data_IF_550926936893
#
_entry.id   IF_550926936893
#
_cell.length_a   1.000
_cell.length_b   1.000
_cell.length_c   1.000
_cell.angle_alpha   90.00
_cell.angle_beta   90.00
_cell.angle_gamma   90.00
#
_symmetry.space_group_name_H-M   'P 1'
#
loop_
_entity.id
_entity.type
_entity.pdbx_description
1 polymer ?
#
# COMPACT_ATOMS: atom_id res chain seq x y z
N UNK A 1 -19.80 6.65 -16.98
CA UNK A 1 -18.35 6.73 -16.02
C UNK A 1 -17.44 5.49 -16.12
N UNK A 2 -18.08 4.66 -17.10
CA UNK A 2 -16.90 3.38 -17.48
C UNK A 2 -16.48 4.32 -19.03
N UNK A 3 -16.77 5.10 -19.59
CA UNK A 3 -16.32 5.77 -21.11
C UNK A 3 -15.41 6.39 -20.64
N UNK A 4 -15.82 7.60 -19.43
CA UNK A 4 -15.29 8.80 -18.84
C UNK A 4 -14.09 8.34 -17.91
N UNK A 5 -14.01 6.74 -17.32
CA UNK A 5 -12.69 6.13 -16.67
C UNK A 5 -11.62 5.70 -17.70
N UNK A 6 -12.31 5.23 -18.90
CA UNK A 6 -11.47 4.57 -19.95
C UNK A 6 -10.90 5.65 -20.76
N UNK A 7 -11.31 7.14 -20.92
CA UNK A 7 -10.30 8.32 -21.42
C UNK A 7 -9.67 8.84 -20.74
N UNK A 8 -9.93 8.94 -19.52
CA UNK A 8 -9.09 9.07 -18.23
C UNK A 8 -7.92 8.35 -17.96
N UNK A 9 -8.02 7.14 -18.49
CA UNK A 9 -6.55 5.73 -18.27
C UNK A 9 -5.59 6.39 -19.55
N UNK A 10 -6.07 6.69 -20.75
CA UNK A 10 -5.73 7.17 -21.66
C UNK A 10 -4.38 8.34 -21.69
N UNK A 11 -5.62 9.26 -21.30
CA UNK A 11 -5.11 10.95 -21.11
C UNK A 11 -3.40 10.37 -20.23
N UNK A 12 -3.69 9.60 -19.00
CA UNK A 12 -2.89 9.59 -17.83
C UNK A 12 -1.36 8.81 -18.76
N UNK A 13 -1.78 7.84 -19.55
CA UNK A 13 -0.57 6.91 -20.20
C UNK A 13 -0.19 8.07 -20.92
N UNK A 14 -0.50 9.09 -21.70
CA UNK A 14 -0.34 9.79 -23.03
C UNK A 14 0.68 10.75 -22.14
N UNK A 15 0.04 11.57 -21.01
CA UNK A 15 1.23 12.45 -19.80
C UNK A 15 2.47 11.56 -19.56
N UNK A 16 2.45 10.42 -19.51
CA UNK A 16 3.69 9.69 -18.90
C UNK A 16 4.26 9.10 -20.35
N UNK A 17 3.94 9.17 -20.96
CA UNK A 17 4.89 8.38 -22.35
C UNK A 17 5.42 9.67 -23.02
N UNK A 18 4.98 10.84 -22.44
CA UNK A 18 5.27 12.07 -23.06
C UNK A 18 6.46 12.56 -22.21
N UNK A 19 6.23 12.70 -20.69
CA UNK A 19 7.33 13.06 -19.85
C UNK A 19 8.66 12.00 -20.19
N UNK A 20 8.18 10.28 -20.38
CA UNK A 20 9.35 9.78 -20.72
C UNK A 20 10.24 10.28 -21.58
N UNK A 21 9.91 10.59 -22.79
CA UNK A 21 10.26 11.16 -24.20
C UNK A 21 10.88 12.47 -24.17
N UNK A 22 10.24 13.24 -23.15
CA UNK A 22 10.41 14.70 -22.35
C UNK A 22 11.99 14.93 -21.56
N UNK A 23 12.20 13.29 -21.12
CA UNK A 23 13.22 13.54 -20.32
C UNK A 23 12.80 13.64 -18.68
N UNK A 24 11.85 14.42 -18.68
CA UNK A 24 11.03 14.94 -17.36
C UNK A 24 10.96 14.57 -15.90
N UNK A 25 11.36 12.78 -16.11
CA UNK A 25 11.28 11.83 -14.90
C UNK A 25 13.00 11.64 -14.83
N UNK A 26 13.97 11.65 -15.15
CA UNK A 26 15.39 11.75 -15.19
C UNK A 26 15.58 11.77 -13.39
N UNK A 27 15.26 12.81 -12.38
CA UNK A 27 15.29 13.22 -11.65
C UNK A 27 14.45 11.89 -10.51
N UNK A 28 13.44 11.60 -11.08
CA UNK A 28 12.58 10.72 -9.94
C UNK A 28 13.52 9.38 -9.45
N UNK A 29 13.06 9.18 -8.35
CA UNK A 29 13.74 7.96 -7.64
C UNK A 29 13.59 6.51 -8.63
N UNK A 30 14.16 5.54 -8.35
CA UNK A 30 13.95 3.90 -8.80
C UNK A 30 12.88 3.28 -8.21
N UNK A 31 12.48 3.68 -6.97
CA UNK A 31 11.50 2.86 -6.05
C UNK A 31 10.29 2.16 -6.56
N UNK A 32 9.61 1.56 -6.10
CA UNK A 32 8.26 1.05 -6.46
C UNK A 32 7.30 1.59 -6.52
N UNK A 33 7.25 2.24 -5.30
CA UNK A 33 5.79 2.90 -4.92
C UNK A 33 5.78 4.55 -5.11
N UNK A 34 7.15 4.87 -4.96
CA UNK A 34 7.55 5.97 -4.70
C UNK A 34 8.87 6.22 -5.93
N UNK A 35 8.69 6.29 -7.75
CA UNK A 35 9.63 6.23 -8.06
C UNK A 35 9.61 4.94 -9.77
N UNK A 36 10.69 5.11 -10.51
CA UNK A 36 10.35 4.83 -11.92
C UNK A 36 9.79 3.58 -12.14
N UNK A 37 9.81 2.43 -11.26
CA UNK A 37 9.90 1.23 -11.27
C UNK A 37 7.95 1.06 -11.47
N UNK A 38 7.64 1.79 -10.24
CA UNK A 38 5.96 1.87 -10.56
C UNK A 38 5.62 2.57 -11.74
N UNK A 39 6.43 3.67 -11.81
CA UNK A 39 5.85 4.25 -13.66
C UNK A 39 5.97 3.20 -14.86
N UNK A 40 7.16 2.42 -14.50
CA UNK A 40 7.18 1.55 -15.83
C UNK A 40 6.54 0.50 -15.71
N UNK A 41 5.50 -0.31 -14.62
CA UNK A 41 4.66 -1.23 -14.17
C UNK A 41 3.50 -0.89 -14.56
N UNK A 42 3.17 0.40 -14.34
CA UNK A 42 1.91 0.74 -14.95
C UNK A 42 2.01 0.80 -16.57
N UNK A 43 2.93 1.65 -16.86
CA UNK A 43 2.94 1.85 -18.17
C UNK A 43 3.19 0.37 -18.73
N UNK A 44 3.37 -0.86 -18.73
CA UNK A 44 3.63 -2.51 -19.44
C UNK A 44 2.65 -2.71 -18.63
N UNK A 45 1.87 -2.57 -18.17
CA UNK A 45 0.30 -2.72 -17.94
C UNK A 45 -0.70 -2.49 -18.72
N UNK A 46 -0.20 -0.88 -19.27
CA UNK A 46 -1.34 -0.02 -19.82
C UNK A 46 -1.29 -0.87 -21.44
N UNK A 47 0.28 -0.86 -21.91
CA UNK A 47 0.21 -1.54 -23.32
C UNK A 47 0.30 -3.01 -23.08
N UNK A 48 -0.13 -3.92 -22.25
CA UNK A 48 -0.30 -5.16 -22.32
C UNK A 48 -1.99 -5.11 -22.84
N UNK A 49 -2.62 -4.30 -22.37
CA UNK A 49 -3.96 -4.25 -22.60
C UNK A 49 -4.08 -3.21 -24.19
N UNK A 50 -3.48 -2.05 -24.32
CA UNK A 50 -3.44 -1.12 -25.22
C UNK A 50 -2.35 -1.37 -26.06
N UNK A 51 -1.84 -2.12 -26.52
CA UNK A 51 -0.78 -2.44 -27.81
C UNK A 51 -0.55 -1.05 -28.63
N UNK A 52 0.75 -0.25 -28.38
CA UNK A 52 1.27 0.60 -29.61
C UNK A 52 2.72 0.34 -29.54
N UNK A 53 3.34 0.22 -31.04
CA UNK A 53 4.65 0.17 -30.88
C UNK A 53 5.58 1.28 -30.71
N UNK A 54 5.07 2.58 -30.98
CA UNK A 54 5.86 3.53 -30.68
C UNK A 54 5.78 4.02 -29.14
N UNK A 55 4.69 3.60 -28.32
CA UNK A 55 4.85 3.88 -26.63
C UNK A 55 5.55 2.48 -26.21
N UNK A 56 5.52 1.74 -26.96
CA UNK A 56 6.61 0.51 -26.23
C UNK A 56 7.83 0.67 -26.42
N UNK A 57 8.23 1.50 -27.57
CA UNK A 57 9.71 1.85 -27.82
C UNK A 57 10.31 2.89 -26.76
N UNK A 58 9.57 3.84 -26.43
CA UNK A 58 9.74 5.01 -25.61
C UNK A 58 9.70 4.25 -24.37
N UNK A 59 8.90 3.40 -23.95
CA UNK A 59 9.38 2.56 -22.59
C UNK A 59 10.27 1.68 -22.61
N UNK A 60 10.75 0.81 -23.64
CA UNK A 60 12.17 0.05 -23.59
C UNK A 60 13.27 1.10 -23.23
N UNK A 61 13.36 2.32 -23.69
CA UNK A 61 14.19 3.00 -23.87
C UNK A 61 14.64 3.29 -22.03
N UNK A 62 13.10 3.87 -21.58
CA UNK A 62 13.29 4.29 -20.45
C UNK A 62 13.50 3.30 -19.19
N UNK A 63 12.81 2.02 -19.47
CA UNK A 63 13.69 0.85 -19.12
C UNK A 63 15.29 0.56 -18.61
N UNK A 64 15.82 0.39 -20.36
CA UNK A 64 17.13 0.25 -20.05
C UNK A 64 18.22 1.34 -19.26
N UNK A 65 17.64 2.43 -19.53
CA UNK A 65 18.51 3.80 -18.79
C UNK A 65 17.66 3.21 -17.04
N UNK A 66 16.73 3.12 -16.49
CA UNK A 66 16.23 2.44 -15.50
C UNK A 66 17.55 1.81 -14.84
N UNK A 67 17.59 0.41 -15.43
CA UNK A 67 18.53 -0.47 -15.13
C UNK A 67 20.05 -0.14 -15.55
N UNK A 68 20.41 0.65 -16.26
CA UNK A 68 21.53 1.05 -15.96
C UNK A 68 21.94 2.44 -14.62
N UNK A 69 20.85 2.74 -13.94
CA UNK A 69 20.99 3.57 -12.89
C UNK A 69 21.14 2.68 -11.76
N UNK A 70 20.02 1.62 -12.02
CA UNK A 70 19.95 -0.08 -10.60
C UNK A 70 21.43 -0.23 -10.84
N UNK A 71 22.28 -0.58 -11.66
CA UNK A 71 23.44 -1.38 -11.96
C UNK A 71 24.72 -0.09 -10.95
N UNK A 72 24.21 1.17 -10.55
CA UNK A 72 25.42 2.13 -10.05
C UNK A 72 24.81 1.81 -8.80
N UNK A 73 24.07 0.85 -7.99
CA UNK A 73 23.89 0.69 -6.52
C UNK A 73 22.79 1.69 -6.11
N UNK A 74 21.85 1.27 -4.91
CA UNK A 74 20.96 1.68 -4.38
C UNK A 74 20.98 2.06 -2.91
N UNK A 75 20.71 3.28 -2.59
CA UNK A 75 21.08 3.88 -1.19
C UNK A 75 19.77 3.38 -0.15
N UNK A 76 18.78 2.94 -0.92
CA UNK A 76 17.34 2.32 -0.10
C UNK A 76 17.36 1.23 0.21
N UNK A 77 16.79 0.55 1.28
CA UNK A 77 15.97 -1.33 0.96
C UNK A 77 15.01 -1.11 0.79
N UNK A 78 14.16 -0.15 1.13
CA UNK A 78 12.78 0.35 1.78
C UNK A 78 12.12 -0.62 0.86
N UNK A 79 10.78 -0.98 0.89
CA UNK A 79 9.92 -1.16 -0.09
C UNK A 79 9.00 -0.13 -0.63
N UNK A 80 8.60 1.03 -0.45
CA UNK A 80 8.36 2.52 -1.31
C UNK A 80 9.17 3.04 -2.19
N UNK A 81 10.87 3.47 -1.53
CA UNK A 81 11.62 4.02 -2.63
C UNK A 81 12.84 3.24 -2.98
N UNK A 82 13.09 1.62 -2.28
CA UNK A 82 14.15 1.12 -2.63
C UNK A 82 14.47 -0.35 -3.10
N UNK A 83 14.72 -0.77 -2.82
CA UNK A 83 15.97 -2.56 -3.42
C UNK A 83 14.62 -3.26 -3.48
N UNK A 84 13.89 -3.69 -2.39
CA UNK A 84 13.17 -4.35 -1.96
C UNK A 84 11.49 -4.44 -2.59
N UNK A 85 11.03 -2.53 -2.97
CA UNK A 85 10.17 -3.01 -3.95
C UNK A 85 10.30 -2.63 -5.80
N UNK A 86 11.25 -2.78 -5.25
CA UNK A 86 12.26 -2.78 -7.18
C UNK A 86 11.64 -4.30 -7.26
N UNK A 87 12.72 -5.18 -6.54
CA UNK A 87 12.65 -7.01 -7.20
C UNK A 87 10.82 -7.25 -6.67
N UNK A 88 9.97 -6.79 -5.99
CA UNK A 88 9.24 -7.09 -5.80
C UNK A 88 8.35 -6.86 -6.92
N UNK A 89 8.32 -5.60 -7.74
CA UNK A 89 7.99 -5.21 -8.91
C UNK A 89 8.57 -5.88 -10.30
N UNK A 90 9.51 -6.30 -9.94
CA UNK A 90 10.00 -7.08 -11.37
C UNK A 90 9.60 -8.53 -11.01
N UNK A 91 9.15 -9.13 -9.79
CA UNK A 91 8.89 -10.32 -9.22
C UNK A 91 7.16 -10.63 -9.99
N UNK A 92 6.88 -9.14 -9.51
CA UNK A 92 5.20 -9.51 -9.68
C UNK A 92 4.85 -9.06 -11.62
N UNK A 93 5.31 -8.42 -12.37
CA UNK A 93 5.47 -8.17 -13.44
C UNK A 93 5.98 -9.53 -14.52
N UNK A 94 6.85 -10.45 -13.92
CA UNK A 94 7.38 -11.70 -14.64
C UNK A 94 5.66 -12.76 -14.04
N UNK A 95 5.50 -12.54 -13.00
CA UNK A 95 4.72 -13.83 -12.49
C UNK A 95 2.97 -12.94 -13.45
N UNK A 96 3.01 -12.25 -13.61
CA UNK A 96 1.57 -11.82 -14.49
C UNK A 96 1.94 -11.34 -16.02
N UNK A 97 3.02 -11.73 -16.64
CA UNK A 97 3.68 -12.04 -18.02
C UNK A 97 3.44 -10.61 -18.58
N UNK A 98 3.91 -9.48 -18.06
CA UNK A 98 3.97 -8.05 -18.29
C UNK A 98 5.48 -7.69 -19.03
N UNK A 99 6.09 -8.50 -18.26
CA UNK A 99 7.87 -8.42 -18.65
C UNK A 99 8.44 -9.73 -18.11
N UNK A 100 9.82 -10.11 -18.93
CA UNK A 100 10.28 -11.09 -18.54
C UNK A 100 11.27 -10.71 -18.26
N UNK A 101 12.41 -10.24 -16.88
CA UNK A 101 13.57 -9.85 -16.83
C UNK A 101 13.91 -10.82 -16.35
N UNK A 102 15.67 -11.19 -16.14
CA UNK A 102 16.05 -12.29 -15.21
C UNK A 102 16.76 -10.65 -14.42
N UNK A 103 16.35 -10.94 -13.13
CA UNK A 103 17.10 -10.37 -11.62
C UNK A 103 17.47 -11.64 -10.92
N UNK A 104 17.80 -12.50 -11.48
CA UNK A 104 18.41 -14.16 -10.02
C UNK A 104 19.68 -12.92 -9.78
N UNK A 105 20.40 -12.56 -10.57
CA UNK A 105 21.78 -12.29 -9.87
C UNK A 105 21.39 -10.74 -9.21
N UNK A 106 20.83 -9.85 -9.46
CA UNK A 106 20.22 -8.66 -8.26
C UNK A 106 19.64 -9.52 -7.26
N UNK A 107 18.96 -10.54 -7.33
CA UNK A 107 18.57 -10.75 -5.98
C UNK A 107 19.47 -11.56 -5.12
N UNK A 108 20.14 -12.39 -5.39
CA UNK A 108 20.91 -13.47 -5.07
C UNK A 108 22.11 -12.80 -4.36
N UNK A 109 22.16 -11.31 -4.86
CA UNK A 109 23.65 -10.41 -4.55
C UNK A 109 23.26 -9.58 -3.43
N UNK A 110 21.91 -9.64 -3.52
CA UNK A 110 21.27 -8.56 -2.49
C UNK A 110 20.66 -9.07 -1.15
N UNK A 111 20.32 -10.37 -1.63
CA UNK A 111 19.04 -10.98 -0.43
C UNK A 111 20.02 -11.14 0.94
N UNK A 112 21.15 -11.21 1.00
CA UNK A 112 21.83 -11.24 2.56
C UNK A 112 21.96 -10.03 3.30
N UNK A 113 21.76 -8.69 2.15
CA UNK A 113 21.85 -7.45 3.00
C UNK A 113 20.76 -6.94 3.38
N UNK A 114 19.36 -7.38 2.59
CA UNK A 114 18.15 -6.88 2.80
C UNK A 114 17.34 -7.63 3.79
N UNK A 115 17.52 -9.07 4.08
CA UNK A 115 17.02 -9.98 5.12
C UNK A 115 18.26 -9.39 6.67
N UNK A 116 19.32 -9.08 6.15
CA UNK A 116 20.15 -8.79 7.58
C UNK A 116 19.25 -7.05 8.18
N UNK A 117 19.33 -6.25 6.81
CA UNK A 117 18.69 -4.85 6.87
C UNK A 117 17.04 -4.97 8.03
N UNK A 118 16.71 -6.40 7.37
CA UNK A 118 14.86 -6.47 8.16
C UNK A 118 15.39 -6.84 9.55
N UNK A 119 16.09 -7.99 9.79
CA UNK A 119 16.24 -8.25 11.04
C UNK A 119 16.90 -7.04 12.22
N UNK A 120 18.00 -6.41 11.96
CA UNK A 120 18.21 -4.64 11.98
C UNK A 120 17.55 -4.16 12.82
N UNK A 121 16.16 -3.57 11.36
CA UNK A 121 15.52 -3.05 11.86
C UNK A 121 14.59 -3.07 12.75
N UNK A 122 14.11 -4.42 13.07
CA UNK A 122 13.13 -5.16 13.85
C UNK A 122 13.81 -4.81 14.91
N UNK A 123 14.97 -5.01 15.33
CA UNK A 123 15.92 -5.03 16.52
C UNK A 123 15.73 -3.39 17.04
N UNK A 124 15.97 -2.45 15.93
CA UNK A 124 15.41 -0.76 16.38
C UNK A 124 14.84 -0.70 16.35
N UNK A 125 13.40 -0.97 16.68
CA UNK A 125 11.95 -0.88 16.46
C UNK A 125 11.51 -0.07 15.25
N UNK A 126 12.03 -0.36 13.75
CA UNK A 126 11.60 0.18 12.56
C UNK A 126 11.29 -0.73 12.08
N UNK A 127 9.45 -1.40 12.18
CA UNK A 127 8.71 -2.18 11.94
C UNK A 127 7.79 -1.97 10.24
N UNK A 128 8.07 -0.43 10.09
CA UNK A 128 7.45 0.01 8.66
C UNK A 128 7.15 -0.62 7.86
N UNK A 129 6.06 -0.98 7.09
CA UNK A 129 5.90 -1.58 5.84
C UNK A 129 6.40 -1.09 4.51
N UNK A 130 6.17 0.60 4.59
CA UNK A 130 7.37 1.30 3.44
C UNK A 130 8.61 1.60 3.28
N UNK A 131 9.09 1.36 4.76
CA UNK A 131 10.41 2.40 4.76
C UNK A 131 11.37 0.98 5.79
N UNK A 132 10.64 0.58 6.66
CA UNK A 132 11.29 -0.53 7.66
C UNK A 132 11.36 -2.13 6.97
N UNK A 133 11.07 -3.02 7.77
CA UNK A 133 11.26 -4.65 7.59
C UNK A 133 10.06 -5.20 7.29
N UNK A 134 9.14 -5.16 7.30
CA UNK A 134 7.92 -5.29 6.71
C UNK A 134 7.50 -5.85 5.30
N UNK A 135 7.91 -4.96 4.56
CA UNK A 135 8.36 -4.47 3.22
C UNK A 135 9.35 -5.56 2.46
N UNK A 136 10.23 -5.70 3.15
CA UNK A 136 11.38 -6.78 2.54
C UNK A 136 11.02 -7.73 3.46
N UNK A 137 9.91 -8.17 4.41
CA UNK A 137 9.82 -9.74 5.20
C UNK A 137 9.19 -9.91 3.76
N UNK A 138 7.55 -9.41 3.27
CA UNK A 138 6.71 -9.51 2.74
C UNK A 138 7.51 -10.03 1.33
N UNK A 139 8.60 -9.59 0.66
CA UNK A 139 9.15 -9.99 -0.23
C UNK A 139 9.91 -11.80 0.01
N UNK A 140 10.21 -11.72 1.14
CA UNK A 140 10.84 -12.80 1.58
C UNK A 140 9.90 -13.83 2.36
N UNK A 141 8.58 -14.17 1.86
CA UNK A 141 7.52 -14.71 1.92
C UNK A 141 7.91 -15.80 2.19
N UNK A 142 8.44 -16.56 1.01
CA UNK A 142 8.53 -17.81 0.81
C UNK A 142 9.88 -18.49 1.71
N UNK A 143 11.10 -17.97 2.29
CA UNK A 143 12.09 -18.15 2.68
C UNK A 143 12.02 -18.82 4.58
N UNK A 144 11.73 -19.87 4.86
CA UNK A 144 10.88 -20.34 5.70
C UNK A 144 11.93 -19.98 7.14
N UNK A 145 13.13 -20.39 6.78
CA UNK A 145 14.25 -19.51 7.82
C UNK A 145 14.48 -18.46 8.15
N UNK A 146 14.36 -17.71 7.22
CA UNK A 146 14.09 -16.28 7.72
C UNK A 146 12.94 -15.94 8.40
N UNK A 147 11.76 -16.63 7.65
CA UNK A 147 10.50 -16.02 8.54
C UNK A 147 10.33 -17.00 9.47
N UNK A 148 10.87 -17.63 10.33
CA UNK A 148 11.10 -18.37 12.07
C UNK A 148 11.67 -16.98 12.66
N UNK A 149 12.77 -16.84 11.60
CA UNK A 149 13.84 -15.94 12.72
C UNK A 149 12.90 -14.41 12.84
N UNK A 150 12.35 -14.17 11.68
CA UNK A 150 11.22 -12.55 12.09
C UNK A 150 10.25 -13.32 13.41
N UNK A 151 9.73 -14.11 12.94
CA UNK A 151 8.53 -14.46 13.97
C UNK A 151 9.16 -14.57 15.42
N UNK A 152 10.54 -15.02 15.59
CA UNK A 152 11.14 -14.92 17.20
C UNK A 152 11.36 -13.81 17.25
N UNK A 153 12.03 -12.70 16.62
CA UNK A 153 12.69 -11.25 16.77
C UNK A 153 11.37 -10.60 17.05
N UNK A 154 10.13 -10.32 16.39
CA UNK A 154 8.82 -9.75 16.89
C UNK A 154 8.29 -10.09 17.99
N UNK A 155 8.29 -11.37 18.29
CA UNK A 155 7.66 -11.47 19.79
C UNK A 155 8.78 -11.57 20.88
N UNK A 156 10.05 -11.48 20.49
CA UNK A 156 10.76 -10.77 21.86
C UNK A 156 11.09 -9.29 21.82
N UNK A 157 11.01 -8.63 21.01
CA UNK A 157 10.83 -6.84 20.96
C UNK A 157 9.12 -6.77 20.98
N UNK A 158 8.06 -7.30 21.09
CA UNK A 158 6.76 -6.99 21.70
C UNK A 158 6.67 -6.71 23.15
N UNK A 159 6.36 -5.56 23.16
CA UNK A 159 5.54 -5.23 24.37
C UNK A 159 4.03 -6.10 24.49
N UNK A 160 4.55 -6.72 25.74
CA UNK A 160 3.38 -7.87 26.34
C UNK A 160 2.64 -6.95 27.23
N UNK A 161 1.60 -6.86 27.15
CA UNK A 161 0.19 -6.80 28.64
C UNK A 161 -1.26 -6.90 28.10
N UNK A 162 -1.61 -7.90 29.36
CA UNK A 162 -3.20 -8.51 29.24
C UNK A 162 -3.65 -8.80 28.18
N UNK A 163 -2.78 -10.08 27.52
CA UNK A 163 -2.83 -10.58 26.80
C UNK A 163 -3.46 -9.65 25.39
N UNK A 164 -2.38 -8.69 25.23
CA UNK A 164 -1.73 -8.27 23.65
C UNK A 164 -0.22 -7.85 23.62
N UNK A 165 -0.17 -7.57 22.10
CA UNK A 165 1.25 -7.60 21.83
C UNK A 165 0.88 -6.20 21.17
N UNK A 166 1.88 -4.76 21.85
CA UNK A 166 2.75 -3.94 20.69
C UNK A 166 3.82 -3.60 20.50
N UNK A 167 3.91 -2.83 19.59
CA UNK A 167 5.29 -2.75 19.04
C UNK A 167 5.37 -0.71 19.24
N UNK A 168 6.01 -0.38 19.71
CA UNK A 168 6.66 1.11 19.97
C UNK A 168 7.57 1.52 18.50
N UNK A 169 7.25 2.32 17.61
CA UNK A 169 8.14 3.10 16.80
C UNK A 169 7.86 4.42 17.27
N UNK A 170 8.98 5.05 16.13
CA UNK A 170 8.84 6.72 16.13
C UNK A 170 7.95 7.13 15.30
N UNK A 171 7.24 8.09 15.75
CA UNK A 171 5.91 8.45 15.28
C UNK A 171 6.27 10.01 14.84
N UNK A 172 5.77 10.31 13.66
CA UNK A 172 5.64 11.77 13.05
C UNK A 172 7.24 12.45 12.76
N UNK A 173 7.27 13.71 12.70
CA UNK A 173 8.84 14.78 12.18
C UNK A 173 9.32 14.79 14.13
N UNK A 174 8.76 14.99 14.99
CA UNK A 174 9.51 15.32 16.42
C UNK A 174 9.85 13.55 16.70
N UNK A 175 9.79 12.35 15.99
CA UNK A 175 10.40 11.21 16.71
C UNK A 175 9.78 10.85 17.99
N UNK A 176 8.15 10.86 18.14
CA UNK A 176 7.88 10.13 19.83
C UNK A 176 8.03 9.15 19.72
N UNK A 177 8.07 8.77 20.59
CA UNK A 177 8.17 7.06 20.79
C UNK A 177 6.45 6.44 20.89
N UNK A 178 6.00 5.81 20.30
CA UNK A 178 4.66 5.58 20.33
C UNK A 178 4.11 4.06 19.88
N UNK A 179 3.01 3.50 19.93
CA UNK A 179 2.41 2.64 18.89
C UNK A 179 1.70 3.02 17.88
N UNK A 180 1.88 2.81 16.61
CA UNK A 180 1.37 2.84 15.78
C UNK A 180 0.42 1.78 15.19
N UNK A 181 -0.78 1.98 15.01
CA UNK A 181 -2.25 0.95 14.61
C UNK A 181 -2.68 1.15 12.55
N UNK A 182 -1.82 2.07 11.99
CA UNK A 182 -2.25 2.09 10.81
C UNK A 182 -1.59 0.67 9.81
N UNK A 183 -2.34 1.02 8.88
CA UNK A 183 -1.29 -0.41 7.49
C UNK A 183 -0.98 -0.11 6.90
N UNK A 184 -0.05 1.33 7.05
CA UNK A 184 1.04 1.74 5.99
C UNK A 184 2.28 1.67 7.02
N UNK A 185 2.25 1.55 8.17
CA UNK A 185 3.43 2.25 9.18
C UNK A 185 3.42 1.17 10.55
N UNK A 186 2.58 0.71 10.89
CA UNK A 186 1.99 0.24 12.21
C UNK A 186 1.22 -1.40 12.45
N UNK A 187 0.51 -1.62 13.16
CA UNK A 187 0.23 -2.94 13.93
C UNK A 187 -0.34 -3.66 12.65
N UNK A 188 -1.09 -3.22 11.95
CA UNK A 188 -1.91 -3.73 10.94
C UNK A 188 -1.42 -4.04 9.88
N UNK A 189 0.06 -3.50 9.52
CA UNK A 189 0.98 -4.34 8.30
C UNK A 189 1.64 -5.55 9.36
N UNK A 190 2.13 -5.75 10.32
CA UNK A 190 2.41 -6.80 11.06
C UNK A 190 1.13 -7.91 10.80
N UNK A 191 0.16 -7.61 10.78
CA UNK A 191 -0.55 -8.70 10.86
C UNK A 191 -0.78 -8.91 9.46
N UNK A 192 -1.66 -7.87 8.63
CA UNK A 192 -1.42 -8.28 7.66
C UNK A 192 -0.51 -8.87 7.08
N UNK A 193 1.08 -8.80 6.75
CA UNK A 193 2.02 -9.85 6.60
C UNK A 193 2.21 -11.07 7.06
N UNK A 194 2.10 -11.14 8.43
CA UNK A 194 2.13 -12.35 8.65
C UNK A 194 0.72 -13.47 8.52
N UNK A 195 -0.32 -12.72 8.22
CA UNK A 195 -1.32 -13.46 7.27
C UNK A 195 -1.29 -14.03 6.44
N UNK A 196 -0.80 -13.28 5.55
CA UNK A 196 -0.21 -13.86 3.94
C UNK A 196 0.79 -14.91 4.40
N UNK A 197 1.15 -15.38 5.26
CA UNK A 197 2.43 -16.34 5.20
C UNK A 197 2.07 -17.87 5.52
N UNK A 198 2.06 -18.43 4.26
CA UNK A 198 1.24 -19.65 4.06
C UNK A 198 2.48 -20.87 3.97
N UNK A 199 3.63 -20.95 3.90
CA UNK A 199 4.49 -21.83 3.88
C UNK A 199 4.47 -23.21 5.18
N UNK A 200 4.18 -24.30 4.92
CA UNK A 200 3.85 -25.01 5.99
C UNK A 200 5.38 -25.52 7.39
N UNK A 201 5.89 -24.87 6.51
CA UNK A 201 7.38 -24.69 7.25
C UNK A 201 7.52 -24.29 8.44
N UNK A 202 6.91 -22.57 8.55
CA UNK A 202 7.07 -21.51 8.99
C UNK A 202 6.01 -22.45 10.82
N UNK A 203 6.90 -21.31 11.52
CA UNK A 203 5.93 -21.77 13.16
C UNK A 203 5.08 -21.21 12.97
N UNK A 204 3.83 -21.62 12.85
CA UNK A 204 2.16 -21.50 12.42
C UNK A 204 1.96 -21.26 14.00
N UNK A 205 2.40 -21.54 14.87
CA UNK A 205 1.98 -21.21 16.36
C UNK A 205 2.51 -19.75 17.49
N UNK A 206 3.72 -19.67 16.80
CA UNK A 206 4.34 -17.83 17.05
C UNK A 206 3.72 -17.20 16.47
N UNK A 207 3.65 -17.53 14.32
CA UNK A 207 2.55 -16.40 13.73
C UNK A 207 1.49 -16.10 14.06
N UNK A 208 0.31 -17.28 14.62
CA UNK A 208 -0.88 -17.36 15.41
C UNK A 208 -0.98 -16.12 16.66
N UNK A 209 -0.12 -16.67 17.18
CA UNK A 209 0.05 -15.78 18.64
C UNK A 209 0.51 -14.14 18.56
N UNK A 210 1.14 -14.25 17.79
CA UNK A 210 1.58 -12.67 17.30
C UNK A 210 0.32 -11.78 17.00
N UNK A 211 -0.85 -12.53 15.47
CA UNK A 211 -1.74 -11.79 15.14
C UNK A 211 -3.13 -11.95 16.45
N UNK A 212 -3.01 -12.94 16.54
CA UNK A 212 -4.16 -12.95 17.71
C UNK A 212 -3.52 -11.76 18.50
N UNK A 213 -2.93 -11.53 19.33
CA UNK A 213 -2.33 -10.58 20.60
C UNK A 213 -2.34 -9.20 19.92
N UNK A 214 -1.68 -9.13 18.66
CA UNK A 214 -1.95 -7.59 17.83
C UNK A 214 -3.30 -7.16 17.86
N UNK A 215 -4.27 -8.30 17.09
CA UNK A 215 -5.40 -7.82 17.25
C UNK A 215 -6.30 -7.45 18.41
N UNK A 216 -5.89 -8.25 19.52
CA UNK A 216 -6.49 -7.83 20.69
C UNK A 216 -6.13 -6.65 20.96
N UNK A 217 -4.91 -6.00 20.87
CA UNK A 217 -4.30 -4.49 20.82
C UNK A 217 -5.18 -3.66 20.72
N UNK A 218 -5.33 -3.52 18.78
CA UNK A 218 -6.15 -2.89 17.99
C UNK A 218 -7.20 -2.79 18.74
N UNK A 219 -8.16 -4.04 18.85
CA UNK A 219 -9.63 -3.91 19.41
C UNK A 219 -9.27 -2.75 20.88
N UNK A 220 -8.25 -3.21 21.47
CA UNK A 220 -8.58 -2.22 22.95
C UNK A 220 -8.48 -0.25 22.14
N UNK A 221 -8.17 -0.12 20.87
CA UNK A 221 -7.50 1.40 20.70
C UNK A 221 -9.36 1.68 20.17
N UNK A 222 -10.20 0.94 19.93
CA UNK A 222 -11.28 1.29 19.54
C UNK A 222 -12.13 2.32 20.18
N UNK A 223 -12.53 3.07 19.72
CA UNK A 223 -13.07 4.64 20.62
C UNK A 223 -14.61 4.87 19.52
N UNK A 224 -15.57 5.54 20.57
CA UNK A 224 -16.77 5.95 20.32
C UNK A 224 -17.25 6.56 19.38
N UNK A 225 -17.46 5.23 18.06
CA UNK A 225 -17.52 5.86 16.17
C UNK A 225 -18.84 6.59 16.16
N UNK A 226 -20.16 6.67 17.23
CA UNK A 226 -20.62 7.78 17.26
C UNK A 226 -20.64 9.21 17.46
N UNK A 227 -19.64 9.73 18.51
CA UNK A 227 -18.84 10.84 18.85
C UNK A 227 -17.84 11.47 18.12
N UNK A 228 -17.10 10.33 17.24
CA UNK A 228 -15.47 10.61 17.01
C UNK A 228 -15.94 10.65 15.31
N UNK A 229 -17.22 9.65 15.03
CA UNK A 229 -17.01 9.17 13.55
C UNK A 229 -15.98 8.59 12.72
N UNK A 230 -15.25 7.63 13.92
CA UNK A 230 -14.70 6.81 13.17
C UNK A 230 -14.48 5.96 14.40
N UNK A 231 -14.34 4.22 14.09
CA UNK A 231 -14.15 3.51 15.37
C UNK A 231 -12.48 3.57 15.74
N UNK A 232 -11.65 4.12 14.95
CA UNK A 232 -10.14 4.30 15.47
C UNK A 232 -9.39 5.60 15.13
N UNK A 233 -8.52 6.13 15.95
CA UNK A 233 -7.30 7.06 15.56
C UNK A 233 -6.42 6.66 14.70
N UNK A 234 -5.87 7.71 14.55
CA UNK A 234 -5.06 7.54 12.78
C UNK A 234 -3.85 7.10 13.61
N UNK A 235 -3.44 6.88 15.13
CA UNK A 235 -2.56 6.40 16.02
C UNK A 235 -3.04 6.11 17.30
N UNK A 236 -2.56 4.96 17.35
CA UNK A 236 -2.61 4.74 19.15
C UNK A 236 -2.58 5.50 19.75
N UNK A 237 -3.37 5.74 20.73
CA UNK A 237 -3.39 6.83 21.71
C UNK A 237 -2.85 6.25 23.29
N UNK A 238 -1.98 7.44 23.58
CA UNK A 238 -1.87 7.35 24.97
C UNK A 238 -3.06 8.29 26.35
N UNK A 239 -3.26 7.74 27.20
CA UNK A 239 -4.08 8.31 27.99
C UNK A 239 -4.30 9.73 28.17
N UNK A 240 -3.79 10.50 27.71
CA UNK A 240 -3.36 11.82 28.29
C UNK A 240 -4.07 12.38 26.40
N UNK A 241 -3.67 11.42 25.16
CA UNK A 241 -3.76 12.01 24.18
C UNK A 241 -5.45 12.44 23.52
N UNK A 242 -5.35 13.57 23.00
CA UNK A 242 -7.21 14.09 22.70
C UNK A 242 -7.53 13.33 21.48
N UNK A 243 -8.13 12.26 21.73
CA UNK A 243 -9.10 11.85 20.52
C UNK A 243 -9.42 12.59 19.18
N UNK A 244 -8.94 12.26 18.25
CA UNK A 244 -9.15 13.16 16.54
C UNK A 244 -9.79 12.17 15.85
N UNK A 245 -10.67 12.53 14.92
CA UNK A 245 -11.52 11.77 14.25
C UNK A 245 -10.47 11.22 12.78
N UNK A 246 -10.29 10.35 12.61
CA UNK A 246 -9.61 9.54 11.50
C UNK A 246 -10.00 9.49 10.19
N UNK A 247 -9.06 10.30 8.94
CA UNK A 247 -9.67 10.25 7.84
C UNK A 247 -10.01 8.88 7.19
N UNK A 248 -10.53 8.76 6.05
CA UNK A 248 -10.76 7.24 5.30
C UNK A 248 -9.55 7.35 4.36
N UNK A 249 -9.16 6.11 4.47
CA UNK A 249 -7.59 6.00 3.75
C UNK A 249 -6.96 4.63 3.91
N UNK A 250 -6.28 4.21 2.74
CA UNK A 250 -5.27 2.73 2.98
C UNK A 250 -4.82 3.01 3.98
N UNK A 251 -3.60 4.44 4.06
CA UNK A 251 -2.44 4.21 4.82
C UNK A 251 -3.24 4.31 6.49
N UNK A 252 -3.81 5.22 6.71
CA UNK A 252 -4.00 5.54 8.57
C UNK A 252 -6.12 5.75 8.30
N UNK A 253 -6.33 5.03 9.59
CA UNK A 253 -7.65 5.11 10.14
C UNK A 253 -8.10 4.00 9.80
N UNK A 254 -9.76 3.79 10.35
CA UNK A 254 -10.78 2.78 9.93
C UNK A 254 -10.44 1.60 9.04
N UNK A 255 -10.48 2.15 7.73
CA UNK A 255 -10.40 0.77 6.62
C UNK A 255 -8.87 -0.02 6.46
N UNK A 256 -7.92 0.63 6.80
CA UNK A 256 -6.64 -0.24 6.76
C UNK A 256 -6.38 -1.15 8.32
N UNK A 257 -7.27 -0.82 9.23
CA UNK A 257 -7.30 -1.09 10.60
C UNK A 257 -8.23 -2.55 10.51
N UNK A 258 -9.34 -2.58 9.25
CA UNK A 258 -10.25 -3.45 9.00
C UNK A 258 -9.71 -4.50 8.09
N UNK A 259 -8.72 -3.94 7.25
CA UNK A 259 -8.46 -4.92 6.15
C UNK A 259 -7.84 -5.98 7.15
N UNK A 260 -7.10 -5.11 7.96
CA UNK A 260 -6.02 -6.19 8.95
C UNK A 260 -6.77 -7.20 9.94
N UNK A 261 -8.15 -6.84 10.15
CA UNK A 261 -8.96 -7.30 11.06
C UNK A 261 -9.43 -8.67 10.08
N UNK A 262 -9.85 -8.30 8.72
CA UNK A 262 -10.40 -9.09 7.88
C UNK A 262 -9.13 -10.31 7.69
N UNK A 263 -8.22 -10.02 7.24
CA UNK A 263 -7.44 -10.93 6.95
C UNK A 263 -6.42 -11.72 8.17
N UNK A 264 -6.51 -11.45 9.47
CA UNK A 264 -6.53 -12.02 10.59
C UNK A 264 -7.50 -13.01 10.85
N UNK A 265 -8.91 -12.32 10.72
CA UNK A 265 -10.20 -13.25 10.56
C UNK A 265 -9.89 -14.15 9.52
N UNK A 266 -9.50 -14.39 8.21
CA UNK A 266 -9.08 -15.39 7.35
C UNK A 266 -8.31 -16.74 7.78
N UNK A 267 -7.28 -15.77 8.31
CA UNK A 267 -5.73 -16.86 9.03
C UNK A 267 -6.36 -17.60 10.06
N UNK A 268 -6.80 -17.25 10.56
CA UNK A 268 -6.94 -17.73 12.26
C UNK A 268 -8.77 -18.27 12.49
N UNK A 269 -9.15 -18.31 11.00
CA UNK A 269 -10.86 -18.54 11.35
C UNK A 269 -11.75 -17.73 12.17
N UNK A 270 -11.62 -16.49 12.53
CA UNK A 270 -11.90 -15.71 13.86
C UNK A 270 -13.39 -15.14 12.71
N UNK A 271 -14.42 -15.19 13.17
CA UNK A 271 -15.43 -14.56 12.62
C UNK A 271 -16.08 -13.56 13.07
N UNK A 272 -15.21 -13.36 14.99
CA UNK A 272 -16.00 -12.08 15.41
C UNK A 272 -14.65 -10.87 14.75
N UNK A 273 -13.76 -11.14 14.22
CA UNK A 273 -13.22 -9.90 13.49
C UNK A 273 -13.19 -9.77 12.13
N UNK A 274 -13.68 -10.87 11.38
CA UNK A 274 -14.67 -10.49 10.06
C UNK A 274 -15.48 -9.87 9.85
N UNK A 275 -16.56 -10.12 11.09
CA UNK A 275 -18.14 -9.05 11.14
C UNK A 275 -17.61 -7.20 12.03
N UNK A 276 -16.65 -7.36 12.34
CA UNK A 276 -16.08 -6.62 13.02
C UNK A 276 -15.56 -5.87 11.54
N UNK A 277 -14.69 -6.44 11.06
CA UNK A 277 -14.46 -5.88 9.72
C UNK A 277 -15.29 -5.32 8.59
N UNK A 278 -16.49 -5.96 8.61
CA UNK A 278 -17.76 -5.79 7.31
C UNK A 278 -18.09 -4.70 8.10
N UNK A 279 -18.38 -4.58 9.63
CA UNK A 279 -19.32 -3.81 10.58
C UNK A 279 -18.52 -2.28 9.97
N UNK A 280 -16.91 -2.00 9.95
CA UNK A 280 -15.91 -0.76 10.02
C UNK A 280 -16.31 -0.38 8.95
N UNK A 281 -16.16 -1.16 7.39
CA UNK A 281 -16.42 -0.75 6.50
C UNK A 281 -17.66 -0.68 5.60
N UNK A 282 -18.99 -0.85 6.43
CA UNK A 282 -20.21 -0.52 6.18
C UNK A 282 -20.54 0.92 7.07
N UNK A 283 -20.09 1.18 7.81
CA UNK A 283 -20.17 2.52 8.81
C UNK A 283 -19.32 3.82 7.94
N UNK A 284 -17.93 2.81 7.39
CA UNK A 284 -16.69 4.06 6.42
C UNK A 284 -17.91 4.93 5.09
N UNK A 285 -18.72 3.56 4.48
CA UNK A 285 -19.65 3.69 3.24
C UNK A 285 -20.10 4.52 3.20
N UNK A 286 -20.47 5.37 4.27
CA UNK A 286 -21.41 6.48 4.44
C UNK A 286 -21.04 7.63 4.47
N UNK A 287 -19.62 7.87 4.79
CA UNK A 287 -18.68 8.98 4.63
C UNK A 287 -18.40 9.26 3.00
N UNK A 288 -19.25 10.20 2.50
CA UNK A 288 -19.47 10.42 0.91
C UNK A 288 -19.17 11.40 0.50
N UNK A 289 -18.24 12.35 1.42
CA UNK A 289 -17.98 13.96 1.44
C UNK A 289 -16.75 13.86 1.08
N UNK A 290 -15.89 14.61 0.65
CA UNK A 290 -14.25 15.39 0.53
C UNK A 290 -14.36 15.43 2.31
N UNK A 291 -14.78 16.40 2.59
CA UNK A 291 -14.92 16.64 4.42
C UNK A 291 -14.73 15.60 5.17
N UNK A 292 -16.13 15.09 4.83
CA UNK A 292 -16.70 13.88 6.01
C UNK A 292 -15.48 12.28 5.65
N UNK A 293 -15.34 12.28 4.60
CA UNK A 293 -13.59 11.54 4.41
C UNK A 293 -12.50 11.88 4.81
N UNK A 294 -12.47 13.17 5.00
CA UNK A 294 -10.77 14.12 5.19
C UNK A 294 -9.73 13.30 3.83
N UNK A 295 -10.45 13.95 2.46
CA UNK A 295 -9.72 13.73 1.18
C UNK A 295 -9.80 14.95 0.75
N UNK A 296 -8.49 14.85 -0.27
CA UNK A 296 -8.31 16.56 -0.49
C UNK A 296 -7.74 16.27 -2.36
N UNK A 297 -7.24 14.95 -2.29
CA UNK A 297 -6.84 14.40 -4.17
C UNK A 297 -7.21 12.83 -4.06
N UNK A 298 -6.60 12.30 -5.58
CA UNK A 298 -7.07 11.28 -6.00
C UNK A 298 -5.49 10.49 -5.84
N UNK A 299 -4.56 10.35 -4.94
CA UNK A 299 -3.84 9.51 -5.06
C UNK A 299 -4.40 8.28 -4.02
N UNK A 300 -3.27 7.33 -4.14
CA UNK A 300 -3.79 6.13 -3.85
C UNK A 300 -3.41 5.70 -1.99
N UNK A 301 -2.24 6.83 -1.79
CA UNK A 301 -1.96 6.72 -0.09
C UNK A 301 -3.39 6.88 0.89
N UNK A 302 -4.08 7.97 0.29
CA UNK A 302 -5.11 8.67 1.42
C UNK A 302 -5.81 9.68 0.25
N UNK A 303 -5.73 9.64 -1.05
CA UNK A 303 -6.86 10.68 -2.15
C UNK A 303 -8.47 9.47 -2.02
N UNK A 304 -9.23 10.04 -2.69
CA UNK A 304 -9.99 9.00 -3.46
C UNK A 304 -9.88 7.54 -4.44
N UNK A 305 -8.89 7.30 -5.02
CA UNK A 305 -8.34 6.25 -5.54
C UNK A 305 -8.34 5.57 -4.20
N UNK A 306 -7.70 5.53 -3.21
CA UNK A 306 -7.56 4.89 -2.32
C UNK A 306 -8.66 3.84 -1.65
N UNK A 307 -9.72 5.04 -1.78
CA UNK A 307 -11.32 4.75 -1.01
C UNK A 307 -11.72 3.93 -1.93
N UNK A 308 -11.62 3.78 -3.51
CA UNK A 308 -11.56 3.06 -4.95
C UNK A 308 -10.94 1.49 -4.25
N UNK A 309 -9.79 1.33 -4.23
CA UNK A 309 -8.98 0.49 -4.09
C UNK A 309 -9.94 -0.48 -2.14
N UNK A 310 -9.51 0.34 -1.54
CA UNK A 310 -10.33 -0.25 -0.37
C UNK A 310 -11.52 -0.97 -0.39
N UNK A 311 -12.38 -0.29 -0.87
CA UNK A 311 -13.93 -0.62 -1.42
C UNK A 311 -14.16 -1.94 -2.22
N UNK A 312 -13.11 -1.48 -3.48
CA UNK A 312 -13.16 -2.68 -4.44
C UNK A 312 -12.56 -4.20 -3.58
N UNK A 313 -11.30 -4.16 -3.23
CA UNK A 313 -11.15 -5.04 -2.36
C UNK A 313 -11.70 -5.95 -1.23
N UNK A 314 -12.76 -4.97 -0.68
CA UNK A 314 -13.82 -5.61 0.40
C UNK A 314 -14.70 -6.21 -0.29
N UNK A 315 -15.34 -5.50 -1.79
CA UNK A 315 -16.23 -6.03 -2.60
C UNK A 315 -15.74 -7.41 -3.05
N UNK A 316 -14.99 -7.29 -3.58
CA UNK A 316 -14.30 -9.10 -3.80
C UNK A 316 -14.08 -10.03 -3.17
N UNK A 317 -13.82 -9.48 -1.70
CA UNK A 317 -13.70 -10.60 -0.79
C UNK A 317 -14.82 -10.58 0.07
N UNK A 318 -16.39 -10.19 -0.65
CA UNK A 318 -17.55 -10.65 0.35
C UNK A 318 -18.63 -10.70 -1.03
N UNK A 319 -18.47 -10.50 -1.84
CA UNK A 319 -19.57 -9.71 -2.90
C UNK A 319 -20.42 -8.53 -2.31
N UNK A 320 -20.23 -8.16 -1.67
CA UNK A 320 -21.36 -7.21 -0.61
C UNK A 320 -21.03 -5.80 -1.68
N UNK A 321 -22.81 -5.52 -1.86
CA UNK A 321 -22.86 -4.55 -2.94
C UNK A 321 -22.41 -3.27 -2.63
N UNK A 322 -23.35 -3.24 -1.13
CA UNK A 322 -22.79 -2.25 -0.66
C UNK A 322 -21.50 -1.48 -0.91
N UNK A 323 -20.29 -2.12 -1.18
CA UNK A 323 -18.77 -1.91 -1.11
C UNK A 323 -18.55 -1.64 -2.39
N UNK A 324 -19.60 -2.40 -3.67
CA UNK A 324 -19.40 -2.11 -4.82
C UNK A 324 -20.04 -0.60 -5.22
N UNK A 325 -21.05 -0.38 -4.81
CA UNK A 325 -21.49 1.00 -4.83
C UNK A 325 -20.76 2.18 -4.42
N UNK A 326 -20.21 1.80 -3.15
CA UNK A 326 -19.50 2.98 -2.50
C UNK A 326 -17.98 3.29 -3.10
N UNK A 327 -17.43 1.89 -4.16
CA UNK A 327 -16.11 2.13 -4.88
C UNK A 327 -16.98 3.16 -6.32
N UNK A 328 -17.87 2.79 -6.73
CA UNK A 328 -18.71 3.36 -8.24
C UNK A 328 -18.42 4.94 -7.34
N UNK A 329 -18.98 5.27 -6.42
CA UNK A 329 -19.02 6.89 -5.88
C UNK A 329 -17.71 7.09 -5.91
N UNK A 330 -16.81 6.49 -5.45
CA UNK A 330 -15.46 7.27 -5.39
C UNK A 330 -14.59 7.34 -7.05
N UNK A 331 -14.83 5.98 -7.31
CA UNK A 331 -14.59 6.23 -8.97
C UNK A 331 -14.67 6.99 -9.83
N UNK A 332 -16.45 7.57 -9.32
CA UNK A 332 -16.78 8.92 -10.13
C UNK A 332 -16.45 9.99 -9.64
N UNK A 333 -15.81 10.14 -8.18
CA UNK A 333 -15.55 11.50 -7.59
C UNK A 333 -14.23 11.39 -8.15
N UNK A 334 -13.15 10.79 -7.93
CA UNK A 334 -11.86 10.71 -8.76
C UNK A 334 -12.08 11.12 -10.03
N UNK A 335 -13.12 11.25 -10.91
CA UNK A 335 -13.35 11.43 -12.21
C UNK A 335 -13.44 13.23 -11.94
N UNK A 336 -14.38 13.27 -11.62
CA UNK A 336 -14.72 14.94 -10.89
C UNK A 336 -13.41 15.63 -10.73
N UNK A 337 -12.87 15.01 -9.42
CA UNK A 337 -10.94 15.51 -9.07
C UNK A 337 -10.05 16.27 -9.89
N UNK A 338 -10.57 15.41 -11.39
CA UNK A 338 -9.80 15.86 -12.54
C UNK A 338 -9.78 16.92 -13.15
N UNK A 339 -9.60 18.41 -11.71
CA UNK A 339 -9.76 19.86 -12.40
C UNK A 339 -8.45 20.39 -13.22
N UNK A 340 -7.41 20.47 -12.27
CA UNK A 340 -6.65 20.64 -12.32
C UNK A 340 -6.19 21.28 -14.48
N UNK A 341 -6.49 22.88 -14.95
CA UNK A 341 -5.76 22.77 -16.06
C UNK A 341 -3.98 22.66 -16.52
N UNK A 342 -3.32 22.15 -15.52
CA UNK A 342 -2.01 22.53 -15.34
C UNK A 342 -1.44 21.43 -14.50
N UNK A 343 -2.70 20.29 -14.02
CA UNK A 343 -2.35 19.28 -13.87
C UNK A 343 -2.14 18.07 -15.26
N UNK A 344 -0.93 16.91 -14.32
CA UNK A 344 -0.79 15.85 -15.05
C UNK A 344 -2.35 14.87 -15.15
N UNK A 345 -2.77 14.99 -16.79
CA UNK A 345 -4.11 14.24 -16.75
C UNK A 345 -5.34 14.87 -16.04
N UNK A 346 -4.75 16.22 -15.55
CA UNK A 346 -6.22 16.69 -14.67
C UNK A 346 -5.88 16.88 -13.31
N UNK A 347 -4.68 16.04 -12.78
CA UNK A 347 -4.76 15.91 -10.85
C UNK A 347 -3.34 16.57 -10.93
N UNK A 348 -3.63 17.09 -9.28
CA UNK A 348 -2.39 17.15 -8.65
C UNK A 348 -2.50 16.38 -7.51
N UNK A 349 -1.60 16.00 -6.79
CA UNK A 349 -1.33 16.08 -5.58
C UNK A 349 -0.97 17.26 -4.40
N UNK A 350 -2.37 16.73 -3.15
CA UNK A 350 -2.71 17.89 -2.15
C UNK A 350 -0.87 18.03 -1.03
N UNK A 351 -0.36 18.66 -0.95
CA UNK A 351 0.78 18.85 0.38
C UNK A 351 0.33 19.50 1.38
N UNK A 352 -0.51 19.79 1.53
CA UNK A 352 -1.00 20.89 2.53
C UNK A 352 -1.26 22.04 2.17
N UNK A 353 -2.09 22.84 3.22
CA UNK A 353 -2.75 23.88 2.56
C UNK A 353 -2.33 25.08 1.16
N UNK A 354 -3.24 25.18 0.16
CA UNK A 354 -2.36 26.07 -0.69
C UNK A 354 -1.18 24.96 -1.94
N UNK A 355 -0.86 24.12 -1.26
CA UNK A 355 0.22 23.21 -1.95
C UNK A 355 -0.25 22.00 -2.81
N UNK A 356 0.35 22.36 -3.83
CA UNK A 356 0.01 21.33 -5.07
C UNK A 356 1.17 20.57 -6.04
N UNK A 357 1.10 19.12 -5.96
CA UNK A 357 2.23 18.53 -6.49
C UNK A 357 1.78 18.18 -8.55
N UNK A 358 2.73 17.74 -8.83
CA UNK A 358 2.73 17.03 -10.14
C UNK A 358 3.39 15.57 -9.50
N UNK A 359 2.84 14.27 -9.40
CA UNK A 359 3.33 13.28 -9.07
C UNK A 359 2.99 12.24 -10.38
N UNK A 360 4.27 11.23 -10.77
CA UNK A 360 3.92 10.55 -11.69
C UNK A 360 3.94 9.07 -10.94
N UNK A 361 4.18 8.63 -10.17
CA UNK A 361 4.45 7.63 -9.21
C UNK A 361 3.20 6.82 -9.05
N UNK A 362 3.26 5.46 -8.35
CA UNK A 362 2.21 4.96 -7.76
C UNK A 362 1.70 5.25 -6.58
N UNK A 363 2.06 5.78 -5.69
CA UNK A 363 1.93 6.33 -4.17
C UNK A 363 1.04 7.06 -4.27
N UNK A 364 1.26 8.59 -5.10
CA UNK A 364 0.99 9.54 -4.53
C UNK A 364 0.43 10.08 -6.26
N UNK A 365 1.26 9.70 -7.48
CA UNK A 365 1.06 10.11 -8.53
C UNK A 365 0.12 9.37 -9.49
N UNK A 366 0.03 10.08 -10.77
CA UNK A 366 -0.94 9.56 -11.95
C UNK A 366 -0.70 8.19 -12.23
N UNK A 367 0.41 7.13 -12.33
CA UNK A 367 0.32 6.31 -12.16
C UNK A 367 -0.10 5.38 -11.16
N UNK A 368 -0.38 5.38 -10.36
CA UNK A 368 -1.39 4.69 -9.07
C UNK A 368 -3.02 4.90 -9.55
N UNK A 369 -3.32 5.95 -10.11
CA UNK A 369 -4.38 6.24 -10.57
C UNK A 369 -5.04 5.42 -11.71
N UNK A 370 -3.79 5.72 -12.37
CA UNK A 370 -4.29 4.47 -13.73
C UNK A 370 -4.48 3.24 -13.39
N UNK A 371 -3.89 2.75 -12.88
CA UNK A 371 -3.81 1.28 -11.86
C UNK A 371 -4.87 0.76 -11.25
N UNK A 372 -5.90 2.01 -10.75
CA UNK A 372 -7.15 2.15 -10.39
C UNK A 372 -8.07 1.81 -11.03
N UNK A 373 -8.20 2.89 -12.30
CA UNK A 373 -8.82 2.73 -13.57
C UNK A 373 -8.68 1.26 -13.84
N UNK A 374 -7.62 0.67 -14.20
CA UNK A 374 -7.52 -0.27 -14.57
C UNK A 374 -8.09 -1.46 -13.95
N UNK A 375 -7.88 -1.31 -13.11
CA UNK A 375 -8.46 -2.63 -12.24
C UNK A 375 -10.00 -3.00 -11.82
N UNK A 376 -10.78 -1.69 -11.63
CA UNK A 376 -11.75 -1.65 -12.21
C UNK A 376 -12.67 -1.80 -13.40
N UNK A 377 -12.14 -1.61 -14.66
CA UNK A 377 -12.52 -1.77 -15.91
C UNK A 377 -11.94 -3.15 -16.30
N UNK A 378 -10.79 -3.72 -16.18
CA UNK A 378 -10.42 -4.66 -16.77
C UNK A 378 -9.82 -5.72 -15.98
N UNK A 379 -10.80 -5.70 -14.81
CA UNK A 379 -10.06 -6.36 -13.38
C UNK A 379 -8.65 -7.13 -12.79
N UNK A 380 -7.57 -5.81 -13.66
CA UNK A 380 -6.05 -5.89 -13.15
C UNK A 380 -5.94 -5.56 -12.45
N UNK A 381 -6.25 -6.71 -10.78
CA UNK A 381 -5.78 -6.48 -9.80
C UNK A 381 -4.22 -6.79 -8.79
N UNK A 382 -3.44 -7.51 -9.88
CA UNK A 382 -2.03 -7.67 -8.79
C UNK A 382 -1.33 -6.97 -8.22
N UNK A 383 -1.47 -6.07 -8.94
CA UNK A 383 -0.27 -4.68 -8.43
C UNK A 383 -1.17 -4.00 -7.19
N UNK A 384 -2.09 -4.46 -6.43
CA UNK A 384 -2.74 -4.46 -5.39
C UNK A 384 -2.03 -4.95 -3.93
N UNK A 385 -1.41 -6.18 -4.92
CA UNK A 385 -0.09 -7.01 -3.67
C UNK A 385 0.81 -5.98 -2.92
N UNK A 386 1.45 -5.01 -3.46
CA UNK A 386 2.13 -4.01 -2.99
C UNK A 386 1.82 -3.11 -2.11
N UNK A 387 0.16 -3.20 -1.68
CA UNK A 387 -0.69 -2.31 -1.07
C UNK A 387 -0.92 -3.35 0.28
N UNK A 388 -0.86 -4.70 -0.28
CA UNK A 388 -1.32 -6.04 1.11
C UNK A 388 -2.61 -5.89 0.80
N UNK A 389 -3.19 -5.75 -0.29
CA UNK A 389 -5.19 -5.97 -0.79
C UNK A 389 -4.44 -7.13 -2.00
N UNK A 390 -4.84 -8.29 -1.84
CA UNK A 390 -4.69 -9.54 -2.44
C UNK A 390 -5.21 -11.02 -2.26
#
# INVERSE_FOLDING_TARGET
>A
MVQGAECKVHEIADCIFQAMKNQELESTGLGLLSGKMGIIYFSSLYLKLFPNPQQREILDKFTDSFLDQLTNGMESYAFCNGLSGILEGLKNMNKIGIMNLDYSDLDNNYAPLLKGFALYSISNYNYDFLHGALGIIKYFNEDTEFINEVLSLLEQTAEKKDNTYRWNSQIGAERKIGCNIALSHGISSIIVVLSKLDSVSINHESRDRIIEKACNYINSQEIDFQKYGCYFPSISLNEQDEIKRSRLAWCYGDLGVAAALWEAGKVLNNQTWKSKAIEIFTFSSKRRSQEDAMIQDVELCHGSASLVMMFDYMYRETGNDLFRETRDFWMKKSLELSCFKDGLAGYKTWQGPDKWRKEYDILNGISGIGLMFLSVLYNEYKWMEFFMLH
#
